data_IF_720514865829
#
_entry.id   IF_720514865829
#
_cell.length_a   1.000
_cell.length_b   1.000
_cell.length_c   1.000
_cell.angle_alpha   90.00
_cell.angle_beta   90.00
_cell.angle_gamma   90.00
#
_symmetry.space_group_name_H-M   'P 1'
#
loop_
_entity.id
_entity.type
_entity.pdbx_description
1 polymer ?
#
# COMPACT_ATOMS: atom_id res chain seq x y z
N UNK A 1 2.13 -59.83 8.47
CA UNK A 1 3.17 -58.41 9.49
C UNK A 1 4.49 -59.34 9.93
N UNK A 2 5.60 -58.82 9.65
CA UNK A 2 6.64 -59.33 10.17
C UNK A 2 6.63 -58.95 11.72
N UNK A 3 6.93 -59.86 12.82
CA UNK A 3 6.93 -60.24 14.04
C UNK A 3 7.82 -59.21 14.76
N UNK A 4 7.75 -58.21 15.18
CA UNK A 4 8.96 -57.81 16.18
C UNK A 4 9.80 -58.16 16.96
N UNK A 5 11.30 -58.53 16.27
CA UNK A 5 12.00 -58.72 17.21
C UNK A 5 12.06 -58.38 18.85
N UNK A 6 11.69 -59.40 19.77
CA UNK A 6 11.25 -58.26 21.00
C UNK A 6 12.86 -58.26 21.89
N UNK A 7 13.32 -56.98 21.43
CA UNK A 7 14.78 -56.32 22.33
C UNK A 7 14.75 -57.12 23.47
N UNK A 8 15.77 -57.69 24.06
CA UNK A 8 15.76 -58.14 25.22
C UNK A 8 17.21 -57.34 25.98
N UNK A 9 16.52 -56.99 27.28
CA UNK A 9 17.41 -55.37 28.41
C UNK A 9 18.33 -56.50 28.69
N UNK A 10 19.60 -55.85 29.38
CA UNK A 10 20.73 -56.67 30.40
C UNK A 10 19.90 -55.86 31.73
N UNK A 11 19.66 -57.21 32.51
CA UNK A 11 19.89 -56.79 34.03
C UNK A 11 20.74 -55.83 34.65
N UNK A 12 20.75 -55.12 35.33
CA UNK A 12 21.50 -53.92 35.79
C UNK A 12 22.09 -55.22 37.17
N UNK A 13 22.82 -54.53 37.74
CA UNK A 13 23.53 -55.00 39.18
C UNK A 13 22.60 -54.80 40.42
N UNK A 14 22.05 -53.63 40.30
CA UNK A 14 20.82 -53.76 41.29
C UNK A 14 19.49 -54.45 41.15
N UNK A 15 19.55 -55.07 40.41
CA UNK A 15 18.70 -55.99 39.99
C UNK A 15 17.29 -55.59 39.13
N UNK A 16 17.62 -54.67 38.70
CA UNK A 16 16.56 -53.91 37.55
C UNK A 16 17.00 -54.01 36.20
N UNK A 17 16.15 -53.72 35.61
CA UNK A 17 16.36 -53.32 33.52
C UNK A 17 16.48 -51.99 33.46
N UNK A 18 16.62 -51.64 32.57
CA UNK A 18 17.20 -50.15 31.75
C UNK A 18 17.16 -50.25 30.57
N UNK A 19 15.90 -49.11 29.55
CA UNK A 19 16.30 -48.74 28.75
C UNK A 19 16.39 -46.95 28.49
N UNK A 20 17.16 -46.99 27.38
CA UNK A 20 17.05 -45.21 27.36
C UNK A 20 16.69 -44.91 25.67
N UNK A 21 16.05 -43.49 25.85
CA UNK A 21 15.20 -42.79 25.03
C UNK A 21 15.90 -41.35 24.94
N UNK A 22 16.53 -41.01 24.02
CA UNK A 22 17.59 -39.87 23.90
C UNK A 22 18.61 -39.74 25.19
N UNK A 23 18.12 -38.55 25.93
CA UNK A 23 19.08 -38.34 27.32
C UNK A 23 18.09 -38.92 28.46
N UNK A 24 17.38 -39.55 28.35
CA UNK A 24 16.31 -40.43 29.86
C UNK A 24 16.35 -41.47 30.03
N UNK A 25 17.02 -42.49 31.20
CA UNK A 25 16.61 -43.39 31.27
C UNK A 25 15.38 -44.15 32.01
N UNK A 26 14.80 -44.71 31.71
CA UNK A 26 13.48 -45.89 32.54
C UNK A 26 13.69 -47.15 32.74
N UNK A 27 13.57 -47.61 33.85
CA UNK A 27 13.68 -48.31 34.70
C UNK A 27 12.77 -49.38 34.95
N UNK A 28 12.48 -50.69 35.22
CA UNK A 28 12.11 -51.66 35.88
C UNK A 28 12.05 -52.66 36.50
N UNK A 29 11.21 -53.48 37.46
CA UNK A 29 12.13 -54.54 37.85
C UNK A 29 11.28 -55.66 37.09
N UNK A 30 11.05 -55.48 35.84
CA UNK A 30 11.45 -56.85 34.79
C UNK A 30 11.63 -55.79 33.51
N UNK A 31 11.69 -56.41 32.11
CA UNK A 31 11.80 -55.88 31.09
C UNK A 31 10.68 -55.23 30.49
N UNK A 32 9.52 -55.64 30.70
CA UNK A 32 7.94 -54.82 29.69
C UNK A 32 8.12 -53.91 30.92
N UNK A 33 8.00 -53.77 32.02
CA UNK A 33 7.90 -52.34 33.18
C UNK A 33 9.19 -51.20 32.69
N UNK A 34 10.04 -51.70 32.19
CA UNK A 34 11.02 -50.48 31.68
C UNK A 34 10.64 -50.49 30.32
N UNK A 35 10.64 -51.30 29.46
CA UNK A 35 9.86 -51.16 28.27
C UNK A 35 8.49 -49.87 27.95
N UNK A 36 7.75 -50.07 29.09
CA UNK A 36 6.27 -49.61 29.02
C UNK A 36 6.67 -48.10 29.40
N UNK A 37 7.63 -47.72 30.56
CA UNK A 37 7.98 -46.64 30.81
C UNK A 37 8.37 -45.91 30.05
N UNK A 38 8.99 -46.55 28.79
CA UNK A 38 9.59 -45.96 27.94
C UNK A 38 8.87 -45.80 27.09
N UNK A 39 7.98 -46.49 26.48
CA UNK A 39 6.69 -46.20 25.18
C UNK A 39 5.40 -45.35 25.67
N UNK A 40 5.37 -45.41 27.55
CA UNK A 40 4.23 -44.23 27.63
C UNK A 40 5.06 -42.68 27.64
N UNK A 41 6.31 -42.66 28.30
CA UNK A 41 6.98 -41.02 27.84
C UNK A 41 7.24 -40.58 26.83
N UNK A 42 7.60 -42.07 25.41
CA UNK A 42 6.99 -41.71 24.36
C UNK A 42 5.95 -41.27 23.93
N UNK A 43 5.13 -41.81 24.21
CA UNK A 43 3.36 -41.23 23.80
C UNK A 43 2.81 -39.97 24.69
N UNK A 44 3.70 -39.54 25.61
CA UNK A 44 3.10 -38.44 26.17
C UNK A 44 4.16 -37.12 25.11
N UNK A 45 5.23 -37.47 25.14
CA UNK A 45 6.18 -36.57 24.33
C UNK A 45 5.33 -36.14 23.07
N UNK A 46 5.34 -37.34 22.24
CA UNK A 46 3.82 -37.18 20.88
C UNK A 46 3.12 -36.54 21.30
N UNK A 47 2.30 -36.89 22.11
CA UNK A 47 1.34 -35.97 22.48
C UNK A 47 1.34 -34.92 23.01
N UNK A 48 2.19 -34.31 23.42
CA UNK A 48 2.75 -33.16 23.22
C UNK A 48 3.48 -32.02 22.59
N UNK A 49 4.33 -32.71 21.38
CA UNK A 49 4.40 -32.13 20.52
C UNK A 49 3.34 -31.90 19.36
N UNK A 50 2.39 -33.09 19.19
CA UNK A 50 0.99 -33.22 18.84
C UNK A 50 0.39 -31.55 18.97
N UNK A 51 -0.04 -31.50 20.34
CA UNK A 51 -1.27 -30.54 20.83
C UNK A 51 -0.09 -29.05 20.92
N UNK A 52 1.35 -29.13 20.61
CA UNK A 52 2.07 -27.31 19.88
C UNK A 52 2.15 -27.23 18.81
N UNK A 53 2.05 -28.51 17.94
CA UNK A 53 2.58 -28.24 17.00
C UNK A 53 1.54 -28.12 15.73
N UNK A 54 0.36 -28.42 15.82
CA UNK A 54 -0.72 -27.87 14.74
C UNK A 54 -1.46 -27.02 15.37
N UNK A 55 -1.41 -25.59 15.09
CA UNK A 55 -2.71 -24.66 15.54
C UNK A 55 -3.86 -25.11 14.35
N UNK A 56 -4.53 -24.22 14.67
CA UNK A 56 -5.78 -23.76 13.24
C UNK A 56 -5.38 -22.56 12.73
N UNK A 57 -5.58 -22.37 11.27
CA UNK A 57 -5.18 -21.26 10.55
C UNK A 57 -5.72 -19.84 11.65
N UNK A 58 -6.64 -19.89 11.60
CA UNK A 58 -7.47 -18.76 13.21
C UNK A 58 -6.44 -18.49 13.86
N UNK A 59 -5.85 -19.25 14.93
CA UNK A 59 -5.12 -19.57 15.93
C UNK A 59 -3.57 -18.78 15.88
N UNK A 60 -2.77 -19.50 14.64
CA UNK A 60 -2.05 -19.09 13.67
C UNK A 60 -1.56 -17.56 13.62
N UNK A 61 -2.86 -17.02 12.61
CA UNK A 61 -2.73 -15.63 12.33
C UNK A 61 -3.01 -14.86 12.88
N UNK A 62 -3.78 -15.60 14.24
CA UNK A 62 -3.89 -14.27 15.73
C UNK A 62 -2.49 -13.68 15.96
N UNK A 63 -1.76 -15.01 16.22
CA UNK A 63 -0.09 -14.81 16.93
C UNK A 63 0.69 -14.46 15.82
N UNK A 64 0.31 -14.57 14.50
CA UNK A 64 1.31 -14.01 13.98
C UNK A 64 1.32 -12.39 13.60
N UNK A 65 0.06 -12.00 13.09
CA UNK A 65 -0.05 -10.75 13.23
C UNK A 65 0.39 -9.45 13.65
N UNK A 66 0.50 -9.70 15.19
CA UNK A 66 1.34 -8.90 16.17
C UNK A 66 2.77 -8.83 16.45
N UNK A 67 3.16 -10.36 15.64
CA UNK A 67 4.49 -10.69 15.88
C UNK A 67 5.59 -10.00 14.44
N UNK A 68 4.48 -10.22 13.67
CA UNK A 68 5.03 -9.56 12.43
C UNK A 68 5.01 -8.71 11.50
N UNK A 69 3.75 -7.86 11.92
CA UNK A 69 2.95 -6.63 11.81
C UNK A 69 3.24 -5.48 12.00
N UNK A 70 4.12 -5.32 13.67
CA UNK A 70 3.85 -4.42 14.65
C UNK A 70 4.51 -3.08 13.90
N UNK A 71 5.43 -3.25 13.29
CA UNK A 71 5.82 -2.09 12.71
C UNK A 71 5.23 -1.11 11.45
N UNK A 72 4.01 -1.34 11.51
CA UNK A 72 3.77 -0.68 10.36
C UNK A 72 2.69 0.30 10.84
N UNK A 73 1.81 1.34 9.90
CA UNK A 73 0.80 2.43 10.69
C UNK A 73 -0.56 1.26 11.58
N UNK A 74 -1.26 2.00 11.99
CA UNK A 74 -2.45 1.60 12.56
C UNK A 74 -3.54 0.78 11.61
N UNK A 75 -3.70 1.65 10.63
CA UNK A 75 -4.27 1.89 9.50
C UNK A 75 -4.07 0.37 8.29
N UNK A 76 -2.98 0.28 7.84
CA UNK A 76 -2.23 -0.65 7.30
C UNK A 76 -2.30 -2.37 8.44
N UNK A 77 -2.46 -2.28 10.17
CA UNK A 77 -2.45 -2.84 10.45
C UNK A 77 -3.77 -3.26 10.47
N UNK A 78 -4.64 -2.86 10.63
CA UNK A 78 -6.31 -3.08 10.56
C UNK A 78 -6.84 -3.38 9.35
N UNK A 79 -6.30 -3.27 8.07
CA UNK A 79 -6.15 -3.85 6.81
C UNK A 79 -5.67 -5.10 6.70
N UNK A 80 -4.38 -5.61 7.36
CA UNK A 80 -4.06 -6.92 7.35
C UNK A 80 -5.17 -7.76 8.76
N UNK A 81 -5.52 -7.41 9.26
CA UNK A 81 -6.61 -7.84 10.38
C UNK A 81 -7.84 -8.33 9.77
N UNK A 82 -8.20 -7.34 9.11
CA UNK A 82 -9.50 -8.03 8.33
C UNK A 82 -9.25 -8.61 6.67
N UNK A 83 -8.28 -8.80 6.08
CA UNK A 83 -7.90 -9.91 5.08
C UNK A 83 -7.63 -11.05 6.16
N UNK A 84 -7.03 -11.01 7.32
CA UNK A 84 -6.92 -12.22 8.11
C UNK A 84 -8.44 -12.78 8.49
N UNK A 85 -9.23 -12.46 8.64
CA UNK A 85 -10.45 -12.33 9.12
C UNK A 85 -11.08 -13.22 7.55
N UNK A 86 -11.33 -12.32 6.37
CA UNK A 86 -11.48 -13.12 5.64
C UNK A 86 -11.07 -14.12 5.48
N UNK A 87 -9.58 -14.54 5.58
CA UNK A 87 -9.34 -15.79 5.58
C UNK A 87 -9.90 -16.78 6.02
N UNK A 88 -10.02 -16.45 7.58
CA UNK A 88 -10.44 -17.28 8.77
C UNK A 88 -11.60 -17.57 8.78
N UNK A 89 -12.70 -16.91 7.85
CA UNK A 89 -13.65 -17.01 7.49
C UNK A 89 -14.12 -18.01 6.59
N UNK A 90 -12.97 -18.76 5.46
CA UNK A 90 -13.37 -19.27 5.21
C UNK A 90 -12.14 -20.72 5.29
N UNK A 91 -10.83 -20.38 6.49
CA UNK A 91 -10.25 -21.79 6.48
C UNK A 91 -9.98 -21.75 7.79
N UNK A 92 -10.50 -20.84 8.38
CA UNK A 92 -9.89 -20.20 9.81
C UNK A 92 -10.20 -21.96 11.16
N UNK A 93 -10.91 -22.48 11.11
CA UNK A 93 -10.78 -23.78 11.61
C UNK A 93 -10.24 -25.03 11.10
N UNK A 94 -9.77 -24.81 10.06
CA UNK A 94 -8.89 -25.88 9.43
C UNK A 94 -7.44 -26.06 10.16
N UNK A 95 -7.31 -27.16 10.58
CA UNK A 95 -5.32 -27.58 11.10
C UNK A 95 -4.66 -27.07 10.22
N UNK A 96 -3.48 -25.89 9.97
CA UNK A 96 -2.23 -25.31 9.41
C UNK A 96 -2.13 -26.27 8.53
N UNK A 97 -1.73 -27.39 9.04
CA UNK A 97 -0.79 -28.85 8.18
C UNK A 97 -1.93 -29.21 7.56
N UNK A 98 -3.09 -29.21 7.39
CA UNK A 98 -4.15 -29.56 6.60
C UNK A 98 -4.62 -29.04 5.41
N UNK A 99 -3.91 -27.63 5.48
CA UNK A 99 -4.88 -26.71 4.72
C UNK A 99 -3.95 -26.94 2.81
N UNK A 100 -5.18 -26.97 2.18
CA UNK A 100 -4.51 -27.71 0.34
C UNK A 100 -4.43 -26.46 -0.42
N UNK A 101 -4.06 -26.68 -1.69
CA UNK A 101 -4.02 -25.70 -2.98
C UNK A 101 -5.90 -25.21 -2.62
N UNK A 102 -6.47 -26.53 -3.08
CA UNK A 102 -7.88 -26.11 -3.30
C UNK A 102 -8.41 -25.34 -2.13
N UNK A 103 -8.05 -25.80 -1.39
CA UNK A 103 -8.68 -24.82 0.03
C UNK A 103 -8.31 -22.76 -0.12
N UNK A 104 -6.97 -23.53 -0.63
CA UNK A 104 -6.56 -21.38 -0.84
C UNK A 104 -7.34 -21.32 -2.60
N UNK A 105 -7.51 -22.22 -3.21
CA UNK A 105 -8.32 -21.77 -4.29
C UNK A 105 -10.11 -21.50 -4.13
N UNK A 106 -10.43 -22.09 -2.94
CA UNK A 106 -11.74 -21.73 -2.67
C UNK A 106 -11.75 -19.93 -1.58
N UNK A 107 -10.59 -19.34 -1.13
CA UNK A 107 -10.08 -18.50 -0.68
C UNK A 107 -10.36 -17.19 -1.53
N UNK A 108 -9.59 -18.05 -2.79
CA UNK A 108 -9.79 -16.74 -3.93
C UNK A 108 -10.94 -16.66 -4.78
N UNK A 109 -12.02 -17.29 -4.17
CA UNK A 109 -13.31 -17.36 -5.08
C UNK A 109 -14.13 -15.75 -4.16
N UNK A 110 -13.94 -16.07 -2.95
CA UNK A 110 -14.11 -15.05 -1.92
C UNK A 110 -13.83 -13.33 -2.47
N UNK A 111 -12.54 -13.63 -3.85
CA UNK A 111 -11.76 -12.39 -3.87
C UNK A 111 -12.79 -11.77 -5.15
N UNK A 112 -13.33 -12.42 -5.84
CA UNK A 112 -14.15 -12.79 -7.50
C UNK A 112 -14.91 -10.97 -7.32
N UNK A 113 -14.28 -9.96 -7.91
CA UNK A 113 -14.87 -8.74 -8.10
C UNK A 113 -14.07 -7.55 -7.59
N UNK A 114 -13.17 -8.03 -6.62
CA UNK A 114 -12.24 -7.30 -5.94
C UNK A 114 -11.47 -6.50 -6.49
N UNK A 115 -10.94 -5.03 -5.90
CA UNK A 115 -9.78 -4.47 -6.63
C UNK A 115 -8.58 -5.38 -7.18
N UNK A 116 -7.73 -5.01 -8.36
CA UNK A 116 -6.31 -5.92 -8.24
C UNK A 116 -5.26 -5.61 -7.10
N UNK A 117 -5.87 -4.52 -6.93
CA UNK A 117 -4.70 -3.72 -5.23
C UNK A 117 -5.23 -4.53 -4.08
N UNK A 118 -6.33 -4.93 -3.83
CA UNK A 118 -7.12 -5.71 -2.62
C UNK A 118 -6.40 -7.13 -2.62
N UNK A 119 -6.67 -7.57 -4.31
CA UNK A 119 -5.94 -8.85 -4.28
C UNK A 119 -4.78 -8.96 -4.44
N UNK A 120 -3.90 -8.45 -4.57
CA UNK A 120 -2.46 -8.02 -4.73
C UNK A 120 -1.59 -8.38 -2.99
N UNK A 121 -2.30 -7.63 -2.36
CA UNK A 121 -2.52 -7.14 -1.06
C UNK A 121 -3.02 -8.48 -0.34
N UNK A 122 -4.03 -9.13 -0.47
CA UNK A 122 -4.56 -9.77 0.68
C UNK A 122 -3.09 -11.13 0.15
N UNK A 123 -2.95 -11.99 -1.21
CA UNK A 123 -1.58 -12.61 -1.89
C UNK A 123 -0.23 -12.36 -0.88
N UNK A 124 0.03 -10.80 -1.01
CA UNK A 124 1.12 -11.00 0.02
C UNK A 124 1.03 -11.63 1.74
N UNK A 125 -0.01 -10.78 1.78
CA UNK A 125 -0.06 -11.35 3.40
C UNK A 125 -0.36 -12.60 3.55
N UNK A 126 -1.23 -13.45 2.66
CA UNK A 126 -1.61 -14.91 2.47
C UNK A 126 -0.32 -15.70 2.36
N UNK A 127 0.49 -14.96 1.38
CA UNK A 127 1.89 -15.87 1.41
C UNK A 127 2.65 -15.92 2.50
N UNK A 128 2.90 -15.07 2.94
CA UNK A 128 3.65 -14.01 4.25
C UNK A 128 3.30 -15.35 5.22
N UNK A 129 2.34 -15.59 5.39
CA UNK A 129 1.43 -16.22 6.55
C UNK A 129 2.22 -17.58 6.37
N UNK A 130 1.95 -18.31 5.45
CA UNK A 130 2.24 -19.59 5.35
C UNK A 130 3.96 -19.91 4.86
N UNK A 131 4.38 -18.82 4.25
CA UNK A 131 5.93 -18.87 3.99
C UNK A 131 6.27 -19.01 5.29
N UNK A 132 6.03 -18.36 6.84
CA UNK A 132 6.48 -17.79 7.70
C UNK A 132 6.31 -20.09 8.32
N UNK A 133 5.29 -20.32 8.64
CA UNK A 133 4.28 -21.32 8.73
C UNK A 133 5.62 -22.70 8.42
N UNK A 134 6.22 -22.65 6.96
CA UNK A 134 6.94 -23.10 6.61
C UNK A 134 8.79 -23.25 7.58
N UNK A 135 9.27 -21.96 7.46
CA UNK A 135 9.46 -21.43 8.59
C UNK A 135 9.81 -21.76 9.68
N UNK A 136 8.80 -21.86 10.56
CA UNK A 136 8.29 -22.95 11.66
C UNK A 136 8.17 -24.41 11.58
N UNK A 137 8.65 -24.90 10.41
CA UNK A 137 8.46 -26.33 10.52
C UNK A 137 6.95 -27.08 10.57
N UNK A 138 5.73 -25.94 10.37
CA UNK A 138 4.34 -26.23 10.88
C UNK A 138 4.20 -26.81 9.83
N UNK A 139 4.04 -26.56 7.98
CA UNK A 139 4.13 -26.78 6.91
C UNK A 139 5.16 -27.38 6.17
N UNK A 140 5.12 -28.03 5.05
CA UNK A 140 6.17 -28.71 4.11
C UNK A 140 6.06 -27.29 3.13
N UNK A 141 4.87 -27.19 2.32
CA UNK A 141 4.67 -26.14 0.93
C UNK A 141 3.95 -25.02 1.80
N UNK A 142 4.04 -24.01 0.90
CA UNK A 142 2.57 -22.79 0.97
C UNK A 142 1.86 -23.01 0.02
N UNK A 143 -0.01 -23.22 0.52
CA UNK A 143 -0.74 -23.52 -0.25
C UNK A 143 -1.13 -22.07 -1.42
N UNK A 144 -0.86 -20.87 -1.34
CA UNK A 144 -0.64 -19.99 -1.34
C UNK A 144 0.16 -19.39 -3.06
N UNK A 145 1.07 -20.20 -3.36
CA UNK A 145 2.38 -20.26 -4.30
C UNK A 145 2.10 -21.68 -5.12
N UNK A 146 0.79 -21.87 -4.54
CA UNK A 146 0.22 -23.21 -6.00
C UNK A 146 -0.07 -22.75 -6.99
N UNK A 147 0.04 -23.67 -8.36
CA UNK A 147 0.02 -23.52 -9.65
C UNK A 147 -1.49 -23.41 -9.79
N UNK A 148 -2.59 -23.77 -9.04
CA UNK A 148 -3.60 -24.00 -9.28
C UNK A 148 -4.09 -22.69 -7.86
N UNK A 149 -3.98 -22.42 -7.24
CA UNK A 149 -4.24 -21.39 -6.23
C UNK A 149 -4.17 -19.98 -6.77
N UNK A 150 -4.26 -19.42 -8.08
CA UNK A 150 -3.92 -18.37 -8.31
C UNK A 150 -5.29 -17.03 -8.19
N UNK A 151 -4.78 -16.19 -7.59
CA UNK A 151 -5.89 -14.92 -7.35
C UNK A 151 -6.37 -14.90 -8.71
N UNK A 152 -8.01 -14.31 -8.16
CA UNK A 152 -8.16 -13.44 -9.51
C UNK A 152 -8.25 -12.67 -10.20
N UNK A 153 -8.40 -11.86 -11.68
CA UNK A 153 -7.96 -11.23 -11.89
C UNK A 153 -8.62 -9.79 -11.46
N UNK A 154 -8.39 -8.94 -10.81
CA UNK A 154 -9.01 -7.73 -10.22
C UNK A 154 -9.76 -6.85 -11.08
N UNK A 155 -10.02 -5.90 -10.98
CA UNK A 155 -10.90 -4.83 -11.18
C UNK A 155 -9.82 -3.73 -10.74
N UNK A 156 -9.11 -3.29 -12.31
CA UNK A 156 -8.16 -2.07 -11.93
C UNK A 156 -8.90 -0.64 -12.25
N UNK A 157 -8.70 -0.48 -11.00
CA UNK A 157 -9.24 1.11 -10.83
C UNK A 157 -8.33 2.08 -11.73
N UNK A 158 -8.53 2.98 -12.72
CA UNK A 158 -8.12 3.76 -13.69
C UNK A 158 -8.11 5.44 -12.89
N UNK A 159 -7.10 6.24 -12.42
CA UNK A 159 -6.50 7.21 -12.22
C UNK A 159 -6.56 8.18 -14.02
N UNK A 160 -7.53 8.87 -13.82
CA UNK A 160 -7.60 9.65 -15.38
C UNK A 160 -7.37 10.90 -15.15
N UNK A 161 -6.97 11.71 -16.22
CA UNK A 161 -6.74 13.23 -16.34
C UNK A 161 -8.21 13.43 -16.19
N UNK A 162 -8.77 14.66 -16.19
CA UNK A 162 -9.86 15.61 -16.76
C UNK A 162 -9.74 15.98 -17.79
N UNK A 163 -11.08 16.28 -18.16
CA UNK A 163 -11.67 16.81 -19.60
C UNK A 163 -11.47 17.94 -19.66
N UNK A 164 -11.13 19.26 -20.51
CA UNK A 164 -11.09 20.50 -20.30
C UNK A 164 -12.43 20.91 -19.90
N UNK A 165 -13.41 20.44 -20.19
CA UNK A 165 -15.00 21.45 -19.63
C UNK A 165 -14.76 20.22 -18.21
N UNK A 166 -14.22 19.26 -17.72
CA UNK A 166 -14.21 19.50 -15.69
C UNK A 166 -13.08 20.41 -15.38
N UNK A 167 -12.31 20.14 -15.86
CA UNK A 167 -10.73 21.23 -15.98
C UNK A 167 -12.38 22.52 -15.25
N UNK A 168 -12.59 23.30 -16.37
CA UNK A 168 -13.46 24.80 -16.62
C UNK A 168 -14.21 24.41 -15.57
N UNK A 169 -15.27 23.20 -15.42
CA UNK A 169 -16.32 22.81 -14.44
C UNK A 169 -15.39 23.21 -12.87
N UNK A 170 -14.57 22.58 -12.65
CA UNK A 170 -13.33 23.11 -11.57
C UNK A 170 -12.63 24.15 -10.85
N UNK A 171 -12.70 25.28 -11.95
CA UNK A 171 -12.24 26.01 -11.82
C UNK A 171 -13.71 27.46 -11.27
N UNK A 172 -14.31 26.97 -12.04
CA UNK A 172 -15.64 28.06 -12.35
C UNK A 172 -17.16 27.59 -11.26
N UNK A 173 -16.70 26.67 -10.76
CA UNK A 173 -18.28 26.00 -9.58
C UNK A 173 -17.44 26.61 -8.88
N UNK A 174 -18.10 27.72 -7.77
CA UNK A 174 -17.76 28.22 -6.50
C UNK A 174 -17.77 27.01 -5.45
N UNK A 175 -17.25 26.82 -4.56
CA UNK A 175 -17.64 25.96 -3.30
C UNK A 175 -16.35 26.33 -2.17
N UNK A 176 -16.80 25.66 -0.97
CA UNK A 176 -15.59 26.19 -0.12
C UNK A 176 -14.32 25.34 -0.24
N UNK A 177 -14.69 23.90 -1.12
CA UNK A 177 -13.61 23.16 -1.63
C UNK A 177 -12.52 23.56 -2.86
N UNK A 178 -13.04 24.29 -3.83
CA UNK A 178 -12.51 24.84 -5.19
C UNK A 178 -11.31 25.20 -4.54
N UNK A 179 -10.79 26.19 -3.82
CA UNK A 179 -9.32 26.21 -3.39
C UNK A 179 -8.62 25.00 -3.31
N UNK A 180 -9.17 23.90 -2.73
CA UNK A 180 -8.08 22.67 -2.13
C UNK A 180 -8.05 21.64 -3.63
N UNK A 181 -9.18 22.35 -4.18
CA UNK A 181 -9.31 21.15 -5.66
C UNK A 181 -8.29 22.53 -7.01
N UNK A 182 -8.15 23.43 -6.79
CA UNK A 182 -7.43 24.11 -7.75
C UNK A 182 -5.89 23.55 -7.15
N UNK A 183 -5.64 23.96 -6.17
CA UNK A 183 -4.06 23.77 -5.64
C UNK A 183 -4.03 21.85 -6.65
N UNK A 184 -4.86 21.28 -5.77
CA UNK A 184 -4.61 19.83 -6.25
C UNK A 184 -4.26 19.78 -7.63
N UNK A 185 -5.21 20.63 -8.65
CA UNK A 185 -5.19 20.33 -10.43
C UNK A 185 -3.85 21.27 -10.96
N UNK A 186 -3.48 22.26 -9.97
CA UNK A 186 -2.51 23.80 -10.34
C UNK A 186 -0.57 23.64 -9.97
N UNK A 187 -1.03 22.72 -8.52
CA UNK A 187 0.13 22.67 -7.71
C UNK A 187 0.17 21.14 -7.37
N UNK A 188 -0.52 20.55 -8.40
CA UNK A 188 -0.06 18.80 -7.69
C UNK A 188 -0.17 18.29 -6.25
N UNK A 189 -0.59 19.10 -5.35
CA UNK A 189 -0.81 18.62 -3.78
C UNK A 189 -1.82 17.13 -3.88
N UNK A 190 -1.16 16.63 -2.53
CA UNK A 190 -1.91 15.41 -2.33
C UNK A 190 -2.75 16.04 -1.21
N UNK A 191 -3.68 14.98 -1.59
CA UNK A 191 -4.86 15.50 -0.26
C UNK A 191 -4.18 15.78 1.17
N UNK A 192 -3.62 14.57 2.05
CA UNK A 192 -3.03 14.96 3.14
C UNK A 192 -2.42 16.32 3.10
N UNK A 193 -1.01 17.04 2.01
CA UNK A 193 -0.69 18.24 2.29
C UNK A 193 -1.54 18.99 1.76
N UNK A 194 -2.75 19.48 1.07
CA UNK A 194 -3.53 20.66 0.98
C UNK A 194 -4.40 20.39 2.57
N UNK A 195 -4.56 19.39 3.46
CA UNK A 195 -4.97 19.52 4.51
C UNK A 195 -4.08 20.54 5.61
N UNK A 196 -2.78 20.09 5.32
CA UNK A 196 -1.96 20.30 6.68
C UNK A 196 -1.80 21.92 5.87
N UNK A 197 -2.10 22.33 4.87
CA UNK A 197 -1.56 23.89 4.02
C UNK A 197 -1.69 24.83 4.73
N UNK A 198 -1.30 25.59 5.34
CA UNK A 198 -2.02 26.87 5.72
C UNK A 198 -0.82 28.15 4.77
N UNK A 199 -1.60 29.46 4.90
CA UNK A 199 -1.44 30.71 4.13
C UNK A 199 0.38 30.82 4.63
N UNK A 200 0.74 30.75 5.87
CA UNK A 200 2.36 30.57 5.95
C UNK A 200 3.18 29.47 5.19
N UNK A 201 2.67 28.77 4.55
CA UNK A 201 3.39 27.88 3.46
C UNK A 201 3.58 28.50 1.62
N UNK A 202 3.24 30.03 1.73
CA UNK A 202 2.53 30.07 0.47
C UNK A 202 3.25 31.44 0.80
N UNK A 203 3.96 31.48 -0.15
CA UNK A 203 4.85 32.77 -1.12
C UNK A 203 4.11 33.77 -2.29
N UNK A 204 3.63 34.41 -1.90
CA UNK A 204 2.99 34.93 -3.12
C UNK A 204 3.86 36.21 -4.19
N UNK A 205 5.31 36.28 -3.40
CA UNK A 205 5.89 37.35 -4.00
C UNK A 205 7.01 35.91 -4.41
N UNK A 206 7.01 35.30 -4.17
CA UNK A 206 8.28 34.67 -5.00
C UNK A 206 7.26 33.32 -5.98
N UNK A 207 6.05 33.29 -5.80
CA UNK A 207 6.05 32.46 -6.51
C UNK A 207 5.21 30.94 -5.89
N UNK A 208 5.42 30.57 -5.03
CA UNK A 208 5.64 29.40 -4.52
C UNK A 208 4.95 28.78 -3.64
N UNK A 209 4.77 27.66 -3.17
CA UNK A 209 4.25 26.62 -2.14
C UNK A 209 5.44 25.97 -1.54
N UNK A 210 5.53 26.13 0.16
CA UNK A 210 6.64 25.05 0.48
C UNK A 210 5.73 23.87 1.10
N UNK A 211 5.97 22.95 0.42
CA UNK A 211 5.26 20.74 0.93
C UNK A 211 6.22 20.61 2.07
N UNK A 212 6.08 20.56 3.31
CA UNK A 212 6.63 20.11 4.44
C UNK A 212 5.66 19.54 5.40
N UNK A 213 4.50 19.14 5.09
CA UNK A 213 4.23 18.79 6.12
C UNK A 213 2.22 17.80 5.79
N UNK A 214 1.97 16.67 6.03
CA UNK A 214 0.72 16.41 5.74
C UNK A 214 0.58 16.04 6.36
N UNK A 215 -1.36 15.68 6.58
CA UNK A 215 -1.99 15.15 7.12
C UNK A 215 -2.23 13.31 7.20
N UNK A 216 -2.53 12.77 7.76
CA UNK A 216 -2.87 11.18 8.19
C UNK A 216 -3.91 11.23 8.76
N UNK A 217 -4.29 10.01 8.82
CA UNK A 217 -5.74 9.90 9.45
C UNK A 217 -5.38 8.38 10.47
N UNK A 218 -5.67 8.63 11.63
CA UNK A 218 -5.64 7.66 12.39
C UNK A 218 -7.31 7.45 12.72
N UNK A 219 -7.86 6.47 12.50
CA UNK A 219 -9.86 6.41 12.18
C UNK A 219 -10.23 7.77 11.66
N UNK A 220 -10.65 8.25 12.70
CA UNK A 220 -11.37 9.82 12.03
C UNK A 220 -10.41 11.11 12.60
N UNK A 221 -9.48 10.68 13.16
CA UNK A 221 -8.55 11.88 14.10
C UNK A 221 -7.29 12.13 12.69
N UNK A 222 -7.34 13.44 12.53
CA UNK A 222 -6.43 13.99 11.72
C UNK A 222 -4.97 14.34 12.84
N UNK A 223 -4.07 13.82 12.18
CA UNK A 223 -2.79 13.89 12.63
C UNK A 223 -1.79 14.01 11.59
N UNK A 224 -1.36 15.62 12.25
CA UNK A 224 0.05 16.32 11.31
C UNK A 224 0.96 15.73 10.58
N UNK A 225 1.53 15.14 10.55
CA UNK A 225 3.06 14.37 9.88
C UNK A 225 4.00 15.43 9.07
N UNK A 226 5.31 15.16 9.68
CA UNK A 226 6.77 15.39 8.77
C UNK A 226 6.93 14.79 7.73
N UNK A 227 7.45 15.08 6.58
CA UNK A 227 7.72 14.06 5.18
C UNK A 227 8.58 12.78 5.78
N UNK A 228 8.39 11.50 5.52
CA UNK A 228 8.96 10.29 5.63
C UNK A 228 10.48 10.54 5.39
N UNK A 229 10.94 11.53 4.42
CA UNK A 229 12.25 11.57 4.12
C UNK A 229 12.37 13.06 3.49
N UNK A 230 13.79 13.49 3.78
CA UNK A 230 13.77 14.68 3.32
C UNK A 230 13.37 15.05 1.74
N UNK A 231 13.08 14.29 0.79
CA UNK A 231 12.80 14.32 -0.29
C UNK A 231 11.38 14.86 -0.18
N UNK A 232 10.51 14.81 0.77
CA UNK A 232 9.41 14.79 1.03
C UNK A 232 9.16 16.55 1.08
N UNK A 233 10.14 17.54 1.67
CA UNK A 233 10.41 18.82 1.27
C UNK A 233 10.33 19.10 0.09
N UNK A 234 9.77 20.22 -0.41
CA UNK A 234 9.91 20.69 -1.45
C UNK A 234 9.01 22.11 -1.54
N UNK A 235 9.60 22.75 -2.95
CA UNK A 235 8.78 24.06 -3.53
C UNK A 235 8.14 23.84 -4.71
N UNK A 236 6.87 24.39 -4.88
CA UNK A 236 5.79 23.68 -5.81
C UNK A 236 5.69 25.45 -6.62
N UNK A 237 6.05 25.71 -7.95
CA UNK A 237 5.75 27.09 -8.30
C UNK A 237 3.97 26.80 -7.98
N UNK A 238 3.82 28.95 -8.30
CA UNK A 238 2.23 28.82 -8.20
C UNK A 238 2.10 29.29 -9.55
N UNK A 239 0.99 28.83 -10.29
CA UNK A 239 0.86 29.32 -11.27
C UNK A 239 0.06 30.03 -11.47
N UNK A 240 0.06 31.01 -12.52
CA UNK A 240 -0.96 32.55 -12.86
C UNK A 240 -2.36 32.31 -12.67
N UNK A 241 -3.05 31.11 -13.05
CA UNK A 241 -4.42 30.53 -12.78
C UNK A 241 -4.56 30.11 -11.38
N UNK A 242 -3.39 29.84 -10.61
CA UNK A 242 -3.56 29.16 -8.92
C UNK A 242 -3.66 30.61 -8.15
N UNK A 243 -2.88 31.80 -8.77
CA UNK A 243 -2.71 33.07 -7.64
C UNK A 243 -4.08 33.78 -7.49
N UNK A 244 -4.75 34.06 -8.26
CA UNK A 244 -6.35 34.78 -7.77
C UNK A 244 -6.97 33.63 -6.26
N UNK A 245 -6.84 32.37 -6.37
CA UNK A 245 -7.73 31.38 -5.48
C UNK A 245 -6.94 31.87 -4.04
N UNK A 246 -5.53 32.08 -4.02
CA UNK A 246 -4.81 32.47 -2.76
C UNK A 246 -4.37 33.74 -2.48
N UNK A 247 -5.17 34.46 -3.09
CA UNK A 247 -4.97 36.23 -2.96
C UNK A 247 -6.00 36.12 -1.70
N UNK A 248 -5.92 36.98 -0.89
CA UNK A 248 -7.17 37.87 0.47
C UNK A 248 -7.25 36.67 0.99
N UNK A 249 -6.61 35.43 1.42
CA UNK A 249 -6.56 34.41 2.05
C UNK A 249 -6.10 34.09 3.34
N UNK A 250 -6.38 33.94 4.71
CA UNK A 250 -5.63 33.85 5.91
C UNK A 250 -5.82 32.35 6.49
N UNK A 251 -4.79 32.22 7.27
CA UNK A 251 -4.72 30.93 8.24
C UNK A 251 -4.91 28.96 7.36
N UNK A 252 -5.63 28.55 7.39
CA UNK A 252 -5.58 27.33 6.78
C UNK A 252 -6.15 27.41 5.29
N UNK A 253 -5.80 26.74 4.25
CA UNK A 253 -6.37 26.44 2.90
C UNK A 253 -7.89 25.78 3.21
N UNK A 254 -7.97 25.09 3.73
CA UNK A 254 -9.12 24.15 4.55
C UNK A 254 -9.05 24.42 5.87
N UNK A 255 -10.41 24.31 6.54
CA UNK A 255 -10.42 24.09 7.88
C UNK A 255 -11.77 23.15 8.19
N UNK A 256 -11.69 22.26 9.22
CA UNK A 256 -13.60 22.66 9.70
C UNK A 256 -14.39 24.21 9.90
N UNK A 257 -15.35 23.60 10.37
CA UNK A 257 -16.54 24.66 10.38
C UNK A 257 -15.83 25.60 11.71
N UNK A 258 -14.78 24.94 12.84
CA UNK A 258 -14.83 25.28 13.91
C UNK A 258 -12.91 25.82 13.42
N UNK A 259 -12.35 26.20 12.49
CA UNK A 259 -11.42 26.33 12.39
C UNK A 259 -10.03 25.12 12.17
N UNK A 260 -10.18 24.39 12.95
CA UNK A 260 -9.65 23.23 13.05
C UNK A 260 -9.31 22.39 11.61
N UNK A 261 -8.40 21.29 11.41
CA UNK A 261 -8.07 20.44 10.81
C UNK A 261 -9.56 19.23 10.38
N UNK A 262 -9.81 19.55 9.03
CA UNK A 262 -11.02 18.49 8.64
C UNK A 262 -10.79 17.15 8.84
N UNK A 263 -11.52 16.20 9.54
CA UNK A 263 -11.80 15.13 9.96
C UNK A 263 -11.64 14.27 8.26
N UNK A 264 -11.54 13.35 8.16
CA UNK A 264 -11.57 12.12 7.14
C UNK A 264 -13.51 12.26 6.69
N UNK A 265 -13.67 12.06 7.83
CA UNK A 265 -15.13 11.94 7.18
C UNK A 265 -15.89 13.65 7.01
N UNK A 266 -15.49 14.55 7.08
CA UNK A 266 -15.61 15.67 7.01
C UNK A 266 -15.32 16.41 5.40
N UNK A 267 -14.24 15.75 5.83
CA UNK A 267 -13.93 15.85 4.25
C UNK A 267 -14.05 15.05 3.40
N UNK A 268 -14.80 14.11 3.28
CA UNK A 268 -15.56 13.50 2.30
C UNK A 268 -16.64 13.83 2.06
N UNK A 269 -17.40 14.16 3.46
CA UNK A 269 -19.03 15.01 3.10
C UNK A 269 -18.77 16.39 2.26
N UNK A 270 -17.70 17.12 2.57
CA UNK A 270 -17.47 18.36 1.64
C UNK A 270 -17.16 17.91 0.89
N UNK A 271 -16.20 17.15 0.05
CA UNK A 271 -16.33 16.96 -1.28
C UNK A 271 -17.08 16.49 -2.03
N UNK A 272 -17.92 15.51 -1.32
CA UNK A 272 -18.91 14.70 -2.05
C UNK A 272 -20.20 15.96 -2.30
N UNK A 273 -20.19 16.91 -1.34
CA UNK A 273 -21.04 18.32 -1.62
C UNK A 273 -20.58 18.57 -2.73
N UNK A 274 -19.38 18.74 -3.26
CA UNK A 274 -18.51 19.44 -4.41
C UNK A 274 -19.37 19.21 -5.30
N UNK A 275 -18.56 17.66 -5.53
CA UNK A 275 -18.89 16.87 -6.59
C UNK A 275 -20.79 17.10 -6.91
N UNK A 276 -21.72 17.01 -5.95
CA UNK A 276 -23.19 17.48 -6.02
C UNK A 276 -23.16 18.74 -6.60
N UNK A 277 -22.17 19.88 -6.81
CA UNK A 277 -22.19 20.92 -7.05
C UNK A 277 -22.19 21.26 -8.44
N UNK A 278 -20.55 20.45 -8.36
CA UNK A 278 -20.27 20.13 -9.77
C UNK A 278 -21.18 19.47 -10.99
N UNK A 279 -21.87 18.48 -10.71
CA UNK A 279 -22.86 17.68 -11.55
C UNK A 279 -23.93 18.43 -11.81
N UNK A 280 -24.43 19.23 -10.91
CA UNK A 280 -25.23 20.26 -10.98
C UNK A 280 -25.12 21.42 -12.07
N UNK A 281 -23.48 21.76 -12.23
CA UNK A 281 -23.81 22.90 -12.76
C UNK A 281 -23.30 22.30 -13.76
N UNK A 282 -22.46 21.39 -14.14
CA UNK A 282 -23.05 20.35 -15.13
C UNK A 282 -23.72 19.97 -16.19
N UNK A 283 -24.80 19.64 -15.73
CA UNK A 283 -26.49 19.35 -15.63
C UNK A 283 -26.30 17.63 -16.27
N UNK A 284 -24.97 16.85 -15.40
CA UNK A 284 -25.53 15.57 -15.66
C UNK A 284 -23.74 15.06 -14.58
N UNK A 285 -23.97 14.06 -14.12
CA UNK A 285 -22.99 13.23 -13.06
C UNK A 285 -21.59 13.36 -13.26
N UNK A 286 -21.11 14.03 -13.01
CA UNK A 286 -19.65 14.43 -12.54
C UNK A 286 -18.73 13.27 -11.42
N UNK A 287 -17.69 12.63 -11.78
CA UNK A 287 -17.23 11.96 -10.76
C UNK A 287 -15.37 12.43 -10.87
N UNK A 288 -15.27 13.02 -10.09
CA UNK A 288 -14.10 13.41 -9.76
C UNK A 288 -13.52 13.36 -8.61
N UNK A 289 -12.16 12.47 -8.25
CA UNK A 289 -11.68 12.19 -7.03
C UNK A 289 -10.47 13.28 -6.98
N UNK A 290 -10.23 13.27 -6.10
CA UNK A 290 -8.88 14.36 -5.41
C UNK A 290 -7.83 13.96 -6.29
N UNK A 291 -7.50 12.65 -6.13
CA UNK A 291 -5.81 12.52 -6.94
C UNK A 291 -6.05 12.35 -8.45
N UNK A 292 -7.35 12.25 -9.06
CA UNK A 292 -7.94 12.65 -10.24
C UNK A 292 -7.31 13.73 -10.64
N UNK A 293 -7.48 15.17 -9.62
CA UNK A 293 -6.78 16.28 -10.05
C UNK A 293 -5.12 16.68 -10.13
N UNK A 294 -4.50 15.68 -9.33
CA UNK A 294 -3.60 15.92 -9.25
C UNK A 294 -2.72 14.88 -10.36
N UNK A 295 -3.43 14.01 -11.01
CA UNK A 295 -2.98 13.20 -12.04
C UNK A 295 -3.15 14.30 -13.18
N UNK A 296 -4.14 15.21 -13.31
CA UNK A 296 -4.06 16.18 -14.25
C UNK A 296 -3.12 16.55 -14.36
N UNK A 297 -2.98 16.99 -13.17
CA UNK A 297 -1.35 18.13 -13.33
C UNK A 297 -0.58 17.24 -13.45
N UNK A 298 -0.17 16.36 -13.42
CA UNK A 298 1.20 15.29 -14.00
C UNK A 298 0.99 15.46 -15.57
N UNK A 299 0.16 14.77 -16.15
CA UNK A 299 -0.86 15.05 -17.53
C UNK A 299 0.25 16.38 -17.96
N UNK A 300 -0.26 17.77 -17.71
CA UNK A 300 -0.58 19.04 -17.76
C UNK A 300 1.08 19.47 -18.15
N UNK A 301 1.83 18.76 -16.88
CA UNK A 301 3.41 19.03 -16.84
C UNK A 301 4.02 18.21 -17.99
N UNK A 302 3.78 16.80 -18.48
CA UNK A 302 4.21 16.40 -19.49
C UNK A 302 3.69 17.18 -21.05
N UNK A 303 2.01 17.16 -20.98
CA UNK A 303 2.18 17.94 -21.82
C UNK A 303 2.80 19.45 -22.32
N UNK A 304 3.15 20.16 -21.30
CA UNK A 304 3.75 21.70 -21.48
C UNK A 304 5.60 20.95 -21.97
N UNK A 305 5.63 20.19 -21.61
CA UNK A 305 7.11 19.60 -22.31
C UNK A 305 7.47 19.89 -20.82
N UNK A 306 7.22 20.07 -19.80
CA UNK A 306 8.39 20.00 -18.54
C UNK A 306 8.82 18.82 -18.32
N UNK A 307 10.21 18.78 -18.25
CA UNK A 307 11.75 17.50 -18.19
C UNK A 307 11.05 16.86 -16.89
N UNK A 308 10.79 15.18 -16.53
CA UNK A 308 10.30 14.44 -15.98
C UNK A 308 11.41 14.53 -14.67
N UNK A 309 12.50 14.73 -14.62
CA UNK A 309 12.95 14.98 -13.00
C UNK A 309 12.99 15.99 -12.37
N UNK A 310 12.58 17.45 -13.39
CA UNK A 310 11.51 18.40 -12.54
C UNK A 310 9.82 18.44 -12.07
N UNK A 311 9.23 17.48 -12.77
CA UNK A 311 7.92 16.82 -12.67
C UNK A 311 8.10 16.01 -11.31
N UNK A 312 9.26 15.23 -11.29
CA UNK A 312 9.12 13.99 -10.06
C UNK A 312 9.79 15.55 -8.91
N UNK A 313 10.31 15.78 -8.89
CA UNK A 313 10.81 17.18 -7.68
C UNK A 313 9.49 18.14 -7.21
N UNK A 314 8.39 18.49 -8.27
CA UNK A 314 7.00 19.17 -8.00
C UNK A 314 6.04 18.36 -7.56
N UNK A 315 6.03 17.27 -8.38
CA UNK A 315 4.83 15.86 -7.37
C UNK A 315 5.18 15.47 -6.13
N UNK A 316 6.85 15.29 -5.88
CA UNK A 316 7.20 14.75 -4.77
C UNK A 316 7.64 13.16 -5.01
N UNK A 317 8.73 12.76 -5.10
CA UNK A 317 9.26 10.99 -5.50
C UNK A 317 8.33 9.74 -5.40
N UNK A 318 7.25 10.17 -4.14
CA UNK A 318 6.58 9.07 -4.06
C UNK A 318 5.76 8.49 -4.97
N UNK A 319 5.48 9.05 -5.92
CA UNK A 319 4.69 9.26 -7.34
C UNK A 319 5.23 9.04 -8.66
N UNK A 320 7.14 8.56 -8.55
CA UNK A 320 7.37 8.13 -9.71
C UNK A 320 6.80 7.00 -10.59
N UNK A 321 6.18 5.88 -9.50
CA UNK A 321 5.71 5.24 -11.25
C UNK A 321 4.57 5.91 -11.53
N UNK A 322 4.06 6.52 -11.44
CA UNK A 322 2.44 7.32 -11.96
C UNK A 322 2.93 8.37 -13.30
N UNK A 323 4.28 8.98 -12.26
CA UNK A 323 4.68 9.84 -13.44
C UNK A 323 5.72 9.72 -14.56
N UNK A 324 6.72 8.02 -14.12
CA UNK A 324 7.03 7.22 -15.08
C UNK A 324 6.20 7.04 -16.35
N UNK A 325 5.15 6.29 -15.35
CA UNK A 325 3.31 6.07 -17.07
C UNK A 325 2.90 6.56 -17.78
N UNK A 326 3.09 7.96 -16.99
CA UNK A 326 2.50 9.21 -17.23
C UNK A 326 3.02 9.59 -18.67
N UNK A 327 4.72 9.54 -18.42
CA UNK A 327 5.51 10.15 -19.35
C UNK A 327 6.37 9.41 -20.82
N UNK A 328 5.96 8.05 -20.18
CA UNK A 328 6.30 7.00 -21.07
C UNK A 328 5.50 6.45 -22.49
N UNK A 329 4.80 6.91 -22.29
CA UNK A 329 3.18 7.02 -23.79
C UNK A 329 3.47 8.46 -24.13
N UNK A 330 4.75 8.12 -24.84
CA UNK A 330 5.13 8.80 -25.70
C UNK A 330 4.26 9.29 -27.26
N UNK A 331 3.62 9.99 -27.48
CA UNK A 331 2.62 10.88 -28.35
C UNK A 331 3.50 11.07 -29.76
N UNK A 332 3.57 10.53 -30.73
CA UNK A 332 3.62 10.99 -32.09
C UNK A 332 3.94 12.33 -32.19
N UNK A 333 3.31 13.54 -32.00
CA UNK A 333 3.35 14.59 -31.79
C UNK A 333 4.08 14.97 -30.92
N UNK A 334 4.62 14.47 -29.85
CA UNK A 334 5.79 14.97 -28.98
C UNK A 334 7.03 14.56 -29.70
N UNK A 335 7.17 13.29 -30.39
CA UNK A 335 8.83 13.02 -31.37
C UNK A 335 8.98 14.12 -32.06
N UNK A 336 7.63 14.89 -32.73
CA UNK A 336 7.84 15.92 -33.88
C UNK A 336 8.31 16.84 -33.40
N UNK A 337 7.51 17.51 -32.14
CA UNK A 337 8.23 18.91 -31.67
C UNK A 337 9.33 18.81 -30.62
N UNK A 338 10.22 17.42 -30.19
CA UNK A 338 11.42 17.41 -29.86
C UNK A 338 12.65 17.51 -30.69
N UNK A 339 11.87 16.93 -32.39
CA UNK A 339 13.12 16.95 -33.14
C UNK A 339 12.95 18.40 -33.40
N UNK A 340 11.57 19.03 -34.16
CA UNK A 340 11.87 20.39 -34.27
C UNK A 340 12.44 21.70 -33.21
N UNK A 341 12.54 21.51 -32.02
CA UNK A 341 13.35 21.95 -30.89
C UNK A 341 14.74 21.97 -30.88
N UNK A 342 15.23 20.82 -31.10
CA UNK A 342 16.78 20.70 -31.16
C UNK A 342 16.87 21.16 -32.49
N UNK A 343 16.34 20.67 -33.15
CA UNK A 343 16.69 21.55 -34.66
C UNK A 343 16.76 23.00 -34.72
N UNK A 344 16.06 23.80 -33.88
CA UNK A 344 15.67 24.88 -33.63
C UNK A 344 16.67 25.77 -32.78
N UNK A 345 17.21 24.99 -32.16
CA UNK A 345 18.37 24.73 -30.99
C UNK A 345 19.58 24.64 -31.68
N UNK A 346 20.01 23.96 -32.58
CA UNK A 346 21.27 23.81 -33.60
C UNK A 346 20.97 24.62 -34.49
N UNK A 347 20.14 25.35 -35.05
CA UNK A 347 20.30 25.67 -36.32
C UNK A 347 19.98 27.43 -35.83
N UNK A 348 19.67 27.81 -34.47
CA UNK A 348 19.67 29.41 -34.25
C UNK A 348 20.96 29.39 -33.55
N UNK A 349 21.83 28.72 -33.31
CA UNK A 349 23.41 28.57 -32.66
C UNK A 349 24.66 29.00 -34.23
N UNK A 350 23.70 28.75 -35.04
CA UNK A 350 24.62 29.31 -36.54
C UNK A 350 24.32 30.42 -36.64
N UNK A 351 23.17 31.46 -36.52
CA UNK A 351 23.48 32.65 -37.00
C UNK A 351 24.31 33.71 -36.07
N UNK A 352 24.48 33.29 -35.00
CA UNK A 352 25.24 34.61 -34.19
C UNK A 352 26.55 34.91 -34.25
N UNK A 353 27.43 34.20 -35.50
CA UNK A 353 28.32 34.47 -36.04
C UNK A 353 29.07 34.92 -37.47
N UNK A 354 28.42 35.97 -37.46
CA UNK A 354 28.68 37.08 -38.65
C UNK A 354 28.79 38.62 -38.42
N UNK A 355 30.24 38.82 -38.02
CA UNK A 355 30.67 40.51 -36.99
C UNK A 355 31.20 40.58 -38.33
N UNK A 356 30.60 41.65 -38.74
CA UNK A 356 31.52 42.66 -39.61
C UNK A 356 33.00 43.06 -39.77
N UNK A 357 33.20 42.63 -40.68
CA UNK A 357 34.58 43.42 -41.30
C UNK A 357 34.38 44.11 -42.83
N UNK A 358 34.54 45.41 -42.28
CA UNK A 358 34.51 46.06 -44.12
C UNK A 358 35.39 47.35 -43.62
N UNK A 359 36.27 47.95 -44.22
CA UNK A 359 37.48 48.17 -44.30
C UNK A 359 37.50 49.77 -43.82
#
# INVERSE_FOLDING_TARGET
>A
MPRAKKQHLKQRADGRFACRYRDQWFYGLTEDEALEAREAYKRQERAVEATRADPTVQEYAGKWLPLHKSGVSDKCYNDYAKQLEALCECIGSQKIKKVTVDDAATVWKHYEGYSASTIKRARMLYVSLFDTAIENDLIRKNPFRGRFAQPPKGTQGSHRALTDDEITLVRETPHRMQCAALIMLYAGLRRGEVLALTMQDVDLIAGTITVNKAVRFDGNRPIISAPKTASGTRQVPILSVLRPALENRAGRILSAANGDIMTEQSFSRCWESYILRLSKAAGHPVSIRPHDLRHTYCTMLRDAGVDMHQAMIWMGHADEKMILHIYDHVSDKRTQTSVNQVEKTLLGSQSGSQTENTP
#
